data_IF_877394664019
#
_entry.id   IF_877394664019
#
_cell.length_a   1.000
_cell.length_b   1.000
_cell.length_c   1.000
_cell.angle_alpha   90.00
_cell.angle_beta   90.00
_cell.angle_gamma   90.00
#
_symmetry.space_group_name_H-M   'P 1'
#
loop_
_entity.id
_entity.type
_entity.pdbx_description
1 polymer ?
#
# COMPACT_ATOMS: atom_id res chain seq x y z
N UNK A 1 -1.91 -1.26 14.34
CA UNK A 1 -0.47 0.16 13.69
C UNK A 1 -1.55 0.57 12.35
N UNK A 2 -2.03 1.76 11.99
CA UNK A 2 -2.80 2.22 11.19
C UNK A 2 -1.85 2.10 9.89
N UNK A 3 -1.83 1.44 8.72
CA UNK A 3 -1.21 1.30 7.52
C UNK A 3 -2.63 2.03 6.17
N UNK A 4 -1.61 3.04 5.46
CA UNK A 4 -2.48 3.53 4.47
C UNK A 4 -1.92 2.46 2.99
N UNK A 5 -2.56 1.88 2.12
CA UNK A 5 -2.18 1.82 1.01
C UNK A 5 -2.41 2.39 -0.25
N UNK A 6 -2.07 2.85 -1.03
CA UNK A 6 -2.46 3.37 -2.46
C UNK A 6 -2.75 2.28 -3.48
N UNK A 7 -3.80 1.79 -4.24
CA UNK A 7 -4.43 0.83 -4.69
C UNK A 7 -4.59 1.63 -6.23
N UNK A 8 -4.56 1.02 -7.00
CA UNK A 8 -5.12 0.66 -8.74
C UNK A 8 -6.00 0.26 -9.20
N UNK A 9 -6.60 0.55 -10.12
CA UNK A 9 -7.93 0.38 -10.56
C UNK A 9 -9.18 0.87 -10.10
N UNK A 10 -9.31 1.74 -9.01
CA UNK A 10 -10.26 1.85 -8.17
C UNK A 10 -10.87 3.13 -9.13
N UNK A 11 -11.65 2.95 -9.96
CA UNK A 11 -12.30 4.14 -10.61
C UNK A 11 -13.80 4.52 -10.24
N UNK A 12 -14.98 4.02 -9.18
CA UNK A 12 -16.17 3.80 -9.04
C UNK A 12 -16.16 3.15 -7.24
N UNK A 13 -17.30 4.21 -7.43
CA UNK A 13 -17.29 3.93 -5.19
C UNK A 13 -18.13 2.44 -5.13
N UNK A 14 -18.38 1.55 -6.06
CA UNK A 14 -19.36 0.46 -5.79
C UNK A 14 -18.06 -1.06 -5.64
N UNK A 15 -17.06 -0.51 -5.93
CA UNK A 15 -15.47 -1.32 -5.70
C UNK A 15 -15.06 -1.45 -4.26
N UNK A 16 -15.57 -0.38 -3.87
CA UNK A 16 -14.90 -0.11 -2.21
C UNK A 16 -15.50 -0.81 -1.24
N UNK A 17 -16.87 -0.86 -1.73
CA UNK A 17 -18.00 -2.17 -0.29
C UNK A 17 -17.06 -3.38 -0.60
N UNK A 18 -16.82 -3.95 -1.89
CA UNK A 18 -16.45 -5.26 -2.18
C UNK A 18 -15.02 -4.99 -0.89
N UNK A 19 -14.12 -4.22 -1.42
CA UNK A 19 -12.56 -4.50 -1.15
C UNK A 19 -12.68 -4.19 0.66
N UNK A 20 -13.68 -3.26 1.56
CA UNK A 20 -13.42 -3.33 2.89
C UNK A 20 -13.95 -4.78 2.90
N UNK A 21 -15.58 -5.59 2.46
CA UNK A 21 -15.48 -6.95 2.83
C UNK A 21 -14.27 -7.47 2.79
N UNK A 22 -13.73 -7.45 2.16
CA UNK A 22 -12.47 -8.68 1.87
C UNK A 22 -11.60 -8.77 2.33
N UNK A 23 -10.95 -7.71 3.19
CA UNK A 23 -10.18 -6.92 3.90
C UNK A 23 -10.53 -7.32 5.73
N UNK A 24 -11.61 -7.38 5.69
CA UNK A 24 -12.31 -7.46 6.90
C UNK A 24 -12.16 -9.02 7.35
N UNK A 25 -12.19 -9.84 6.31
CA UNK A 25 -12.18 -11.11 6.55
C UNK A 25 -10.55 -11.91 6.42
N UNK A 26 -9.77 -10.96 6.88
CA UNK A 26 -8.10 -11.22 7.18
C UNK A 26 -8.17 -11.06 8.78
N UNK A 27 -8.25 -11.40 9.54
CA UNK A 27 -8.07 -11.73 11.78
C UNK A 27 -6.78 -10.44 11.63
N UNK A 28 -6.22 -10.63 10.89
CA UNK A 28 -4.20 -9.67 11.20
C UNK A 28 -5.09 -7.97 11.03
N UNK A 29 -6.13 -8.10 10.56
CA UNK A 29 -6.38 -6.11 10.50
C UNK A 29 -7.42 -6.24 10.68
N UNK A 30 -7.91 -4.92 11.16
CA UNK A 30 -9.16 -4.30 11.86
C UNK A 30 -9.65 -2.67 11.09
N UNK A 31 -10.39 -1.88 11.35
CA UNK A 31 -10.97 -0.74 11.00
C UNK A 31 -10.12 -0.48 9.39
N UNK A 32 -10.48 -1.13 8.65
CA UNK A 32 -11.05 -1.18 7.46
C UNK A 32 -11.78 0.20 6.44
N UNK A 33 -11.18 1.10 6.18
CA UNK A 33 -11.78 2.16 5.57
C UNK A 33 -10.90 2.26 4.11
N UNK A 34 -11.98 2.66 2.74
CA UNK A 34 -11.47 2.95 1.65
C UNK A 34 -12.21 4.22 1.11
N UNK A 35 -11.50 5.12 0.52
CA UNK A 35 -11.04 6.33 0.51
C UNK A 35 -10.76 6.60 -1.36
N UNK A 36 -11.69 6.66 -1.92
CA UNK A 36 -12.15 6.57 -3.45
C UNK A 36 -11.67 7.82 -4.37
N UNK A 37 -11.33 9.06 -3.60
CA UNK A 37 -10.92 10.13 -3.69
C UNK A 37 -9.28 9.92 -3.96
N UNK A 38 -8.65 9.23 -2.87
CA UNK A 38 -7.12 9.29 -2.74
C UNK A 38 -6.93 8.17 -3.56
N UNK A 39 -8.20 6.89 -3.95
CA UNK A 39 -7.71 5.57 -4.03
C UNK A 39 -6.68 5.36 -3.60
N UNK A 40 -7.18 4.79 -2.43
CA UNK A 40 -6.15 4.42 -0.95
C UNK A 40 -7.34 3.62 -0.40
N UNK A 41 -6.58 2.68 0.68
CA UNK A 41 -7.04 1.52 1.38
C UNK A 41 -6.72 2.15 3.05
N UNK A 42 -7.26 2.45 3.48
CA UNK A 42 -7.21 2.42 5.04
C UNK A 42 -7.00 1.09 6.09
N UNK A 43 -6.40 0.75 7.31
CA UNK A 43 -6.79 -0.23 7.98
C UNK A 43 -5.60 -0.52 8.97
N UNK A 44 -6.16 -0.92 10.24
CA UNK A 44 -5.42 -1.01 11.19
C UNK A 44 -4.81 -2.28 11.15
N UNK A 45 -3.21 -2.71 11.09
CA UNK A 45 -2.79 -3.94 11.35
C UNK A 45 -2.42 -4.25 12.45
N UNK A 46 -2.73 -5.80 12.75
CA UNK A 46 -1.66 -6.07 14.42
C UNK A 46 -0.48 -6.39 14.27
N UNK A 47 -0.14 -6.73 13.03
CA UNK A 47 1.50 -7.24 12.64
C UNK A 47 1.92 -7.25 11.28
N UNK A 48 3.30 -7.19 11.00
CA UNK A 48 3.69 -6.76 9.46
C UNK A 48 3.26 -8.13 8.20
N UNK A 49 2.96 -9.18 9.59
CA UNK A 49 2.02 -10.30 8.31
C UNK A 49 0.70 -9.43 7.98
N UNK A 50 0.16 -9.21 8.51
CA UNK A 50 -1.51 -8.12 8.59
C UNK A 50 -0.84 -7.33 7.52
N UNK A 51 -0.32 -6.36 7.23
CA UNK A 51 0.22 -5.83 5.88
C UNK A 51 0.20 -6.25 4.51
N UNK A 52 1.41 -7.56 4.69
CA UNK A 52 1.56 -8.14 3.79
C UNK A 52 0.45 -8.98 3.36
N UNK A 53 -0.39 -9.50 4.18
CA UNK A 53 -1.68 -10.54 3.72
C UNK A 53 -2.91 -9.81 3.01
N UNK A 54 -3.04 -7.82 3.70
CA UNK A 54 -3.59 -7.20 2.60
C UNK A 54 -3.11 -7.11 1.33
N UNK A 55 -1.77 -6.34 0.86
CA UNK A 55 -1.20 -6.01 -0.52
C UNK A 55 -1.46 -7.74 -1.07
N UNK A 56 -1.56 -8.87 -0.89
CA UNK A 56 -1.76 -9.74 -1.50
C UNK A 56 -2.99 -10.27 -1.25
N UNK A 57 -3.89 -10.04 -0.48
CA UNK A 57 -5.68 -10.11 -0.97
C UNK A 57 -5.95 -8.94 -1.69
N UNK A 58 -5.66 -7.60 -1.77
CA UNK A 58 -5.75 -6.73 -2.96
C UNK A 58 -5.58 -7.09 -4.13
N UNK A 59 -4.25 -7.37 -4.21
CA UNK A 59 -3.72 -7.91 -6.04
C UNK A 59 -4.48 -9.35 -6.11
N UNK A 60 -4.99 -10.14 -5.16
CA UNK A 60 -5.19 -11.33 -5.78
C UNK A 60 -7.15 -10.47 -6.33
N UNK A 61 -7.67 -9.90 -5.73
CA UNK A 61 -8.84 -9.12 -5.89
C UNK A 61 -8.66 -8.28 -6.93
N UNK A 62 -7.83 -7.89 -8.07
CA UNK A 62 -7.53 -6.94 -8.97
C UNK A 62 -7.05 -5.76 -8.42
N UNK A 63 -6.70 -4.65 -7.05
CA UNK A 63 -6.82 -3.51 -6.61
C UNK A 63 -5.02 -3.85 -6.52
N UNK A 64 -4.09 -3.99 -7.28
CA UNK A 64 -2.67 -3.91 -6.53
C UNK A 64 -2.01 -2.64 -6.14
N UNK A 65 -1.43 -2.41 -5.18
CA UNK A 65 -0.89 -1.16 -4.73
C UNK A 65 0.01 -0.33 -5.92
N UNK A 66 -0.36 1.03 -5.53
CA UNK A 66 0.17 2.03 -6.35
C UNK A 66 1.96 1.32 -6.09
N UNK A 67 2.72 1.29 -5.19
CA UNK A 67 3.61 1.97 -4.09
C UNK A 67 4.74 0.45 -3.49
N UNK A 68 5.32 -0.46 -4.79
CA UNK A 68 6.46 -1.18 -4.29
C UNK A 68 7.69 0.05 -3.73
N UNK A 69 7.77 -0.16 -2.28
CA UNK A 69 9.35 0.36 -2.07
C UNK A 69 9.43 1.90 -1.71
N UNK A 70 8.81 2.00 -1.02
CA UNK A 70 8.91 3.33 -0.17
C UNK A 70 8.96 3.37 1.43
N UNK A 71 10.08 2.55 1.83
CA UNK A 71 10.49 2.57 3.07
C UNK A 71 11.55 3.27 2.76
N UNK A 72 12.08 4.38 3.26
CA UNK A 72 13.03 4.97 3.65
C UNK A 72 14.49 4.18 3.15
N UNK A 73 14.90 3.15 2.38
CA UNK A 73 15.93 2.77 2.14
C UNK A 73 16.79 2.85 0.86
N UNK A 74 16.02 3.28 -0.23
CA UNK A 74 16.47 3.49 -1.26
C UNK A 74 16.99 5.17 -1.63
N UNK A 75 16.91 5.77 -1.14
CA UNK A 75 17.33 7.16 -0.95
C UNK A 75 18.60 7.43 -0.52
N UNK A 76 18.93 6.57 0.11
CA UNK A 76 20.20 6.23 0.14
C UNK A 76 21.75 6.23 -0.57
N UNK A 77 21.06 4.96 -1.63
CA UNK A 77 21.79 4.84 -2.23
C UNK A 77 22.48 6.45 -3.37
N UNK A 78 21.04 7.18 -3.92
CA UNK A 78 20.90 7.92 -4.51
C UNK A 78 22.16 9.17 -4.48
N UNK A 79 22.49 9.38 -3.46
CA UNK A 79 23.34 10.73 -2.94
C UNK A 79 24.77 10.04 -3.19
N UNK A 80 25.26 8.61 -3.49
CA UNK A 80 26.58 8.42 -3.53
C UNK A 80 27.06 8.36 -5.00
N UNK A 81 26.12 8.66 -6.03
CA UNK A 81 26.32 8.26 -6.99
C UNK A 81 26.50 9.34 -7.89
N UNK A 82 26.47 10.97 -7.17
CA UNK A 82 26.34 12.04 -7.98
C UNK A 82 27.72 12.49 -7.53
N UNK A 83 28.36 12.32 -6.42
CA UNK A 83 29.90 13.17 -5.59
C UNK A 83 31.25 13.15 -6.69
N UNK A 84 30.74 12.18 -7.65
CA UNK A 84 32.65 11.01 -8.16
C UNK A 84 32.36 11.26 -9.52
N UNK A 85 32.62 12.74 -10.38
CA UNK A 85 32.82 12.57 -11.56
C UNK A 85 32.99 14.36 -11.98
N UNK A 86 33.70 14.81 -11.83
CA UNK A 86 34.05 16.13 -12.44
C UNK A 86 35.19 16.86 -11.70
N UNK A 87 36.73 16.44 -11.74
CA UNK A 87 37.86 17.19 -11.41
C UNK A 87 37.97 17.47 -13.39
N UNK A 88 37.78 18.81 -13.97
CA UNK A 88 38.47 19.09 -14.95
C UNK A 88 37.84 20.25 -14.47
#
# INVERSE_FOLDING_TARGET
>A
MTSVIPIQNLKCGGCAKTIIAKLEEIPAITNVSVSVESSSVQFDALNQQGITAAKDKLKSIGYPSIDQDNSVLSKAKSIVSCATGKLS
#
